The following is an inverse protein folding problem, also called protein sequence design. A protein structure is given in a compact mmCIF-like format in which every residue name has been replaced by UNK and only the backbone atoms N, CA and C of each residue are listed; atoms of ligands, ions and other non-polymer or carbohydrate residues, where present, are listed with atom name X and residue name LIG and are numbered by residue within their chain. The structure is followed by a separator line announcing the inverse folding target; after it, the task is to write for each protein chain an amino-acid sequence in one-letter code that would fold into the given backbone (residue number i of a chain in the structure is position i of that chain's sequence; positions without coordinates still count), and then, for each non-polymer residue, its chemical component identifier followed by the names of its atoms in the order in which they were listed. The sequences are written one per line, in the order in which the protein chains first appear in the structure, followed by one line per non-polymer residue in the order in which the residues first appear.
data_IF_950119691223
#
_entry.id   IF_950119691223
#
_cell.length_a   1.000
_cell.length_b   1.000
_cell.length_c   1.000
_cell.angle_alpha   90.00
_cell.angle_beta   90.00
_cell.angle_gamma   90.00
#
_symmetry.space_group_name_H-M   'P 1'
#
loop_
_entity.id
_entity.type
_entity.pdbx_description
1 polymer ?
#
# COMPACT_ATOMS: atom_id res chain seq x y z
N UNK A 1 -29.70 6.68 17.55
CA UNK A 1 -29.28 7.48 16.23
C UNK A 1 -28.28 7.31 16.15
N UNK A 2 -28.01 5.87 14.96
CA UNK A 2 -27.19 5.08 14.91
C UNK A 2 -26.74 5.79 13.27
N UNK A 3 -25.24 6.07 13.51
CA UNK A 3 -24.28 6.51 12.14
C UNK A 3 -24.08 5.31 11.61
N UNK A 4 -24.52 4.89 10.42
CA UNK A 4 -24.13 3.98 9.11
C UNK A 4 -23.47 5.09 8.57
N UNK A 5 -21.96 4.93 8.76
CA UNK A 5 -20.99 5.51 7.88
C UNK A 5 -20.48 4.84 6.65
N UNK A 6 -20.87 4.56 5.50
CA UNK A 6 -20.75 4.45 4.25
C UNK A 6 -19.47 4.02 4.15
N UNK A 7 -18.63 3.31 3.85
CA UNK A 7 -17.06 3.23 3.24
C UNK A 7 -16.51 4.36 2.29
N UNK A 8 -18.01 5.20 1.55
CA UNK A 8 -17.47 6.13 0.94
C UNK A 8 -17.61 7.47 1.27
N UNK A 9 -17.47 7.84 2.09
CA UNK A 9 -17.86 9.40 3.02
C UNK A 9 -16.42 9.45 4.11
N UNK A 10 -15.36 8.53 4.01
CA UNK A 10 -14.05 8.56 4.37
C UNK A 10 -13.21 9.32 3.66
N UNK A 11 -12.82 10.99 3.73
CA UNK A 11 -11.93 11.18 2.69
C UNK A 11 -10.30 10.37 3.13
N UNK A 12 -9.70 9.98 1.99
CA UNK A 12 -8.34 9.41 2.33
C UNK A 12 -7.40 10.30 2.99
N UNK A 13 -6.92 9.58 4.24
CA UNK A 13 -5.74 10.43 5.35
C UNK A 13 -5.05 9.89 5.58
N UNK A 14 -3.75 10.27 5.93
CA UNK A 14 -2.86 9.56 6.50
C UNK A 14 -1.77 10.42 7.97
N UNK A 15 -1.92 10.28 9.02
CA UNK A 15 -1.19 10.65 10.34
C UNK A 15 0.21 10.64 10.42
N UNK A 16 0.94 11.68 10.40
CA UNK A 16 2.44 11.31 10.48
C UNK A 16 2.45 12.57 11.85
N UNK A 17 3.55 12.22 12.64
CA UNK A 17 4.21 13.48 13.62
C UNK A 17 3.07 14.61 13.71
N UNK A 18 1.98 13.81 14.42
CA UNK A 18 0.73 14.90 14.82
C UNK A 18 0.53 16.24 13.76
N UNK A 19 0.87 16.11 12.30
CA UNK A 19 0.33 16.37 11.24
C UNK A 19 -0.59 15.31 10.59
N UNK A 20 -1.71 15.94 9.91
CA UNK A 20 -2.82 15.02 9.49
C UNK A 20 -2.64 15.29 7.99
N UNK A 21 -2.37 14.68 6.87
CA UNK A 21 -2.80 14.77 5.63
C UNK A 21 -3.78 14.03 5.07
N UNK A 22 -4.80 14.92 4.59
CA UNK A 22 -6.06 14.61 3.54
C UNK A 22 -6.40 15.41 2.37
N UNK A 23 -7.06 14.26 1.48
CA UNK A 23 -7.57 14.88 0.30
C UNK A 23 -8.88 15.10 0.60
N UNK A 24 -9.16 16.03 0.14
CA UNK A 24 -10.55 17.17 0.13
C UNK A 24 -10.62 17.62 -1.34
N UNK A 25 -11.82 16.93 -2.02
CA UNK A 25 -11.88 17.54 -3.49
C UNK A 25 -10.79 17.08 -4.33
N UNK A 26 -10.21 17.61 -4.90
CA UNK A 26 -8.68 17.80 -5.65
C UNK A 26 -7.56 18.48 -5.06
N UNK A 27 -7.75 19.15 -3.32
CA UNK A 27 -6.11 19.28 -3.12
C UNK A 27 -6.24 18.65 -1.88
N UNK A 28 -4.98 18.32 -1.88
CA UNK A 28 -4.08 17.93 -0.59
C UNK A 28 -4.11 18.84 0.82
N UNK A 29 -4.49 18.51 2.21
CA UNK A 29 -4.57 19.39 2.80
C UNK A 29 -3.72 19.22 3.64
N UNK A 30 -2.77 19.80 4.83
CA UNK A 30 -2.19 19.41 5.92
C UNK A 30 -2.75 20.02 7.13
N UNK A 31 -3.27 19.22 8.28
CA UNK A 31 -3.70 19.83 9.21
C UNK A 31 -2.68 19.33 10.65
N UNK A 32 -2.47 20.38 11.36
CA UNK A 32 -1.65 20.43 12.32
C UNK A 32 -2.70 20.04 13.31
N UNK A 33 -2.50 18.79 14.16
CA UNK A 33 -3.25 18.83 15.17
C UNK A 33 -2.84 18.94 16.42
N UNK A 34 -2.00 19.70 16.74
CA UNK A 34 -1.86 20.28 17.85
C UNK A 34 -2.14 21.78 18.20
N UNK A 35 -1.98 22.38 16.29
CA UNK A 35 -2.57 23.61 16.70
C UNK A 35 -3.96 24.02 15.95
N UNK A 36 -5.03 22.75 15.40
CA UNK A 36 -5.95 22.65 14.73
C UNK A 36 -5.67 23.23 13.21
N UNK A 37 -4.16 23.72 12.89
CA UNK A 37 -4.45 24.96 11.68
C UNK A 37 -4.30 23.41 10.28
N UNK A 38 -5.38 24.20 9.41
CA UNK A 38 -5.37 23.90 8.04
C UNK A 38 -5.05 24.49 7.02
N UNK A 39 -4.18 24.31 6.14
CA UNK A 39 -3.27 24.79 5.55
C UNK A 39 -3.69 23.53 3.79
N UNK A 40 -3.93 24.41 2.92
CA UNK A 40 -3.80 23.58 1.40
C UNK A 40 -1.75 23.02 0.90
N UNK A 41 -1.44 22.31 0.70
CA UNK A 41 -0.18 21.71 -0.09
C UNK A 41 0.29 21.81 -0.96
N UNK A 42 -0.88 21.31 -2.15
CA UNK A 42 -0.83 21.32 -3.45
C UNK A 42 -1.94 21.11 -3.92
N UNK A 43 -2.46 21.10 -5.27
CA UNK A 43 -3.53 20.58 -5.91
C UNK A 43 -3.03 19.25 -6.79
N UNK A 44 -3.72 18.12 -6.43
CA UNK A 44 -3.70 17.11 -7.16
C UNK A 44 -4.36 17.00 -8.69
N UNK A 45 -3.47 15.84 -9.56
CA UNK A 45 -4.10 15.89 -10.64
C UNK A 45 -5.30 14.79 -10.72
N UNK A 46 -6.26 15.39 -11.70
CA UNK A 46 -7.54 14.50 -11.47
C UNK A 46 -8.72 15.57 -11.27
N UNK A 47 -9.61 15.24 -12.24
CA UNK A 47 -10.86 16.28 -12.79
C UNK A 47 -11.92 15.92 -11.14
N UNK A 48 -11.61 15.79 -9.96
CA UNK A 48 -12.62 15.37 -9.01
C UNK A 48 -13.88 14.90 -8.92
N UNK A 49 -13.75 13.86 -10.09
CA UNK A 49 -14.65 12.39 -10.84
C UNK A 49 -14.33 11.41 -9.80
N UNK A 50 -13.43 11.37 -9.25
CA UNK A 50 -13.35 10.10 -8.38
C UNK A 50 -12.45 10.31 -7.60
N UNK A 51 -12.65 10.06 -6.22
CA UNK A 51 -12.33 10.27 -5.11
C UNK A 51 -10.55 9.68 -4.61
N UNK A 52 -9.92 10.04 -4.02
CA UNK A 52 -8.71 9.42 -3.70
C UNK A 52 -9.39 8.23 -2.62
N UNK A 53 -8.89 6.79 -2.83
CA UNK A 53 -8.88 5.74 -2.02
C UNK A 53 -8.12 5.80 -0.95
N UNK A 54 -7.23 6.03 -1.21
CA UNK A 54 -5.94 5.70 -0.21
C UNK A 54 -5.04 6.37 -0.12
N UNK A 55 -4.10 7.16 0.96
CA UNK A 55 -3.18 7.95 1.03
C UNK A 55 -1.68 7.22 1.65
N UNK A 56 -0.91 7.46 0.87
CA UNK A 56 0.23 6.86 1.87
C UNK A 56 1.41 7.94 1.49
N UNK A 57 1.62 8.90 3.45
CA UNK A 57 2.78 9.63 3.30
C UNK A 57 4.29 8.72 3.68
N UNK A 58 5.40 9.40 2.98
CA UNK A 58 6.81 8.74 3.54
C UNK A 58 7.37 10.84 3.78
N UNK A 59 7.66 10.20 5.37
CA UNK A 59 8.15 10.79 5.46
C UNK A 59 9.81 11.36 5.24
N UNK A 60 10.61 10.57 4.90
CA UNK A 60 12.12 10.50 4.77
C UNK A 60 12.02 11.31 3.53
N UNK A 61 11.37 11.36 2.50
CA UNK A 61 11.54 11.45 1.07
C UNK A 61 10.51 12.90 0.72
N UNK A 62 9.64 13.15 1.51
CA UNK A 62 8.20 14.21 1.70
C UNK A 62 7.61 13.60 0.47
N UNK A 63 7.34 12.21 0.17
CA UNK A 63 6.86 12.06 -1.03
C UNK A 63 5.11 11.30 -0.55
N UNK A 64 4.19 11.16 -1.11
CA UNK A 64 2.98 11.12 -1.17
C UNK A 64 2.72 10.19 -2.16
N UNK A 65 1.75 9.07 -1.91
CA UNK A 65 1.21 8.09 -2.89
C UNK A 65 -0.39 8.53 -2.77
N UNK A 66 -1.05 8.71 -3.80
CA UNK A 66 -2.56 8.72 -3.78
C UNK A 66 -2.84 7.63 -4.46
N UNK A 67 -3.99 6.83 -3.82
CA UNK A 67 -4.30 5.45 -5.08
C UNK A 67 -5.85 6.43 -5.53
N UNK A 68 -6.02 6.20 -6.75
CA UNK A 68 -7.67 6.30 -7.41
C UNK A 68 -7.78 5.03 -7.70
N UNK A 69 -8.41 4.42 -7.03
CA UNK A 69 -9.71 3.36 -7.53
C UNK A 69 -10.97 3.50 -8.31
N UNK A 70 -11.31 2.95 -9.09
CA UNK A 70 -12.58 3.10 -9.75
C UNK A 70 -13.63 2.06 -8.76
N UNK A 71 -14.67 2.44 -7.99
CA UNK A 71 -15.31 1.16 -7.60
C UNK A 71 -16.17 0.56 -8.36
N UNK A 72 -16.31 0.62 -9.61
CA UNK A 72 -16.66 -0.14 -10.80
C UNK A 72 -15.94 -0.98 -11.55
N UNK A 73 -14.78 -0.31 -11.96
CA UNK A 73 -14.17 -0.92 -12.42
C UNK A 73 -12.51 -1.06 -12.17
N UNK A 74 -11.63 -1.76 -11.48
CA UNK A 74 -10.38 -1.52 -10.97
C UNK A 74 -9.42 -2.22 -11.78
N UNK A 75 -9.43 -2.30 -12.73
CA UNK A 75 -8.74 -2.28 -14.34
C UNK A 75 -8.09 -0.77 -14.59
N UNK A 76 -9.52 0.16 -14.19
CA UNK A 76 -9.09 1.89 -14.63
C UNK A 76 -8.38 2.18 -13.41
N UNK A 77 -7.68 1.75 -12.10
CA UNK A 77 -7.55 2.55 -10.77
C UNK A 77 -6.03 2.58 -11.64
N UNK A 78 -5.67 3.96 -10.90
CA UNK A 78 -4.13 4.83 -11.16
C UNK A 78 -3.82 4.86 -10.13
N UNK A 79 -2.39 4.94 -9.72
CA UNK A 79 -1.59 5.98 -8.28
C UNK A 79 -1.30 6.85 -8.93
N UNK A 80 -0.82 7.82 -7.97
CA UNK A 80 -0.37 9.06 -8.93
C UNK A 80 1.02 9.57 -7.32
N UNK A 81 2.16 9.25 -7.39
CA UNK A 81 3.32 9.86 -6.47
C UNK A 81 3.58 11.14 -6.80
N UNK A 82 3.51 11.72 -5.99
CA UNK A 82 3.77 13.39 -5.73
C UNK A 82 4.64 13.70 -4.58
N UNK A 83 5.93 14.47 -4.69
CA UNK A 83 6.35 15.53 -3.67
C UNK A 83 6.19 16.60 -3.07
N UNK A 84 6.20 16.38 -1.70
CA UNK A 84 5.42 17.35 -1.44
C UNK A 84 7.09 18.71 -0.80
N UNK A 85 6.27 20.23 -1.45
CA UNK A 85 7.10 21.07 -1.17
C UNK A 85 7.72 21.32 0.12
N UNK A 86 8.61 21.40 0.59
CA UNK A 86 9.13 21.73 1.69
C UNK A 86 8.80 23.25 2.50
N UNK A 87 9.25 24.08 0.82
CA UNK A 87 8.58 26.02 1.51
C UNK A 87 7.69 25.92 0.96
N UNK A 88 6.96 26.98 1.46
CA UNK A 88 5.66 27.58 1.08
C UNK A 88 5.98 28.37 -0.29
N UNK A 89 6.73 28.95 -0.72
CA UNK A 89 7.52 29.70 -1.57
C UNK A 89 7.55 28.24 -2.90
N UNK A 90 7.44 27.41 -2.49
CA UNK A 90 7.50 26.14 -4.03
C UNK A 90 6.20 25.72 -4.19
N UNK A 91 4.79 26.06 -3.28
CA UNK A 91 3.85 25.83 -3.91
C UNK A 91 3.32 25.83 -5.34
N UNK A 92 3.40 25.31 -6.16
CA UNK A 92 2.70 25.16 -7.84
C UNK A 92 1.29 24.87 -7.51
N UNK A 93 0.91 25.55 -8.26
CA UNK A 93 -0.79 25.53 -8.33
C UNK A 93 -1.39 24.22 -8.59
N UNK A 94 -0.94 23.60 -9.57
CA UNK A 94 -0.91 22.59 -10.08
C UNK A 94 0.62 21.16 -9.68
N UNK A 95 0.52 20.24 -8.69
CA UNK A 95 1.68 18.96 -8.47
C UNK A 95 1.83 18.44 -9.83
N UNK A 96 3.34 18.29 -10.02
CA UNK A 96 3.57 17.67 -10.76
C UNK A 96 3.60 16.10 -10.16
N UNK A 97 2.47 14.91 -10.54
CA UNK A 97 2.72 14.26 -9.99
C UNK A 97 2.46 13.22 -11.13
N UNK A 98 3.66 11.90 -10.83
CA UNK A 98 4.01 11.14 -11.78
C UNK A 98 2.29 9.92 -11.51
N UNK A 99 1.85 10.29 -12.43
CA UNK A 99 0.23 9.24 -12.84
C UNK A 99 0.94 7.90 -13.27
N UNK A 100 0.77 6.51 -12.82
CA UNK A 100 0.82 5.23 -13.27
C UNK A 100 -0.47 4.55 -13.01
N UNK A 101 -0.16 3.06 -13.79
CA UNK A 101 -1.55 2.40 -13.45
C UNK A 101 -1.06 1.16 -12.31
N UNK A 102 -1.99 1.04 -11.36
CA UNK A 102 -2.25 0.29 -10.19
C UNK A 102 -3.59 0.69 -9.71
N UNK A 103 -3.85 -0.92 -8.94
CA UNK A 103 -4.78 -1.23 -7.82
C UNK A 103 -4.77 -0.39 -6.79
N UNK A 104 -3.78 -0.64 -5.54
CA UNK A 104 -3.06 0.03 -4.31
C UNK A 104 -1.24 0.08 -4.64
N UNK A 105 -1.04 1.22 -4.22
CA UNK A 105 0.54 1.72 -3.53
C UNK A 105 0.85 1.63 -2.27
N UNK A 106 1.68 1.37 -1.63
CA UNK A 106 2.09 1.17 0.27
C UNK A 106 3.60 1.29 -0.09
N UNK A 107 4.75 2.36 0.35
CA UNK A 107 5.85 2.47 0.92
C UNK A 107 5.90 0.89 1.41
N UNK A 108 6.92 0.85 0.88
CA UNK A 108 7.99 -0.48 1.72
C UNK A 108 9.37 -0.19 1.92
N UNK A 109 9.83 0.71 1.81
CA UNK A 109 11.21 1.16 2.33
C UNK A 109 11.46 2.92 1.89
N UNK A 110 12.35 3.49 2.50
CA UNK A 110 12.70 4.72 2.42
C UNK A 110 12.33 5.33 0.64
N UNK A 111 12.99 4.88 -0.15
CA UNK A 111 13.09 4.66 -1.49
C UNK A 111 12.32 3.99 -2.82
N UNK A 112 11.42 2.92 -1.86
CA UNK A 112 10.91 2.01 -2.41
C UNK A 112 9.24 1.87 -2.40
N UNK A 113 8.29 1.50 -3.15
CA UNK A 113 7.21 1.01 -3.09
C UNK A 113 6.35 0.17 -3.88
N UNK A 114 5.61 -0.72 -2.69
CA UNK A 114 5.23 -1.77 -3.35
C UNK A 114 3.44 -1.27 -4.27
N UNK A 115 3.48 -1.66 -5.35
CA UNK A 115 2.51 -1.76 -6.48
C UNK A 115 1.77 -2.94 -6.28
N UNK A 116 0.61 -3.06 -6.47
CA UNK A 116 -0.25 -4.27 -6.69
C UNK A 116 -0.99 -3.80 -8.17
N UNK A 117 -0.16 -4.53 -9.20
CA UNK A 117 -0.62 -4.63 -10.72
C UNK A 117 -2.26 -5.13 -11.29
N UNK A 118 -2.53 -4.55 -12.14
CA UNK A 118 -4.21 -4.96 -12.26
C UNK A 118 -4.58 -7.05 -12.20
N UNK A 119 -2.91 -7.39 -13.40
CA UNK A 119 -2.94 -8.70 -13.26
C UNK A 119 -2.90 -9.56 -11.83
N UNK A 120 -2.93 -8.74 -10.24
CA UNK A 120 -2.19 -9.65 -9.33
C UNK A 120 -0.93 -9.67 -8.79
N UNK A 121 -0.20 -8.92 -9.60
CA UNK A 121 1.04 -8.89 -9.56
C UNK A 121 1.85 -7.82 -8.77
N UNK A 122 2.88 -8.25 -7.92
CA UNK A 122 3.00 -6.61 -6.84
C UNK A 122 4.54 -6.72 -7.17
N UNK A 123 4.62 -5.57 -8.36
CA UNK A 123 5.40 -4.63 -8.67
C UNK A 123 6.58 -3.79 -7.36
N UNK A 124 7.81 -3.81 -6.99
CA UNK A 124 8.35 -2.93 -6.43
C UNK A 124 8.57 -1.84 -7.38
N UNK A 125 8.80 -0.88 -6.67
CA UNK A 125 8.94 0.79 -7.74
C UNK A 125 9.90 1.39 -7.09
N UNK A 126 10.67 2.40 -7.76
CA UNK A 126 11.35 3.59 -6.96
C UNK A 126 11.28 4.58 -6.84
N UNK A 127 11.57 5.68 -6.80
CA UNK A 127 10.76 7.24 -6.46
C UNK A 127 10.59 7.98 -8.07
N UNK A 128 11.58 6.97 -8.94
CA UNK A 128 11.19 7.21 -11.05
C UNK A 128 9.90 6.13 -11.48
N UNK A 129 9.03 5.64 -10.52
CA UNK A 129 8.65 4.64 -11.41
C UNK A 129 9.47 3.37 -12.14
N UNK A 130 10.30 3.27 -11.73
CA UNK A 130 11.12 2.25 -12.92
C UNK A 130 11.39 1.04 -11.33
N UNK A 131 10.38 -0.19 -11.95
CA UNK A 131 10.38 -1.44 -11.80
C UNK A 131 11.79 -2.13 -11.58
N UNK A 132 11.97 -2.44 -9.79
CA UNK A 132 12.80 -2.71 -9.58
C UNK A 132 13.06 -4.71 -9.36
N UNK A 133 11.64 -5.31 -8.97
CA UNK A 133 11.07 -6.43 -8.82
C UNK A 133 9.79 -6.47 -9.04
N UNK A 134 9.90 -7.56 -9.93
CA UNK A 134 8.00 -8.28 -9.44
C UNK A 134 8.18 -9.93 -9.13
N UNK A 135 7.01 -9.54 -8.33
CA UNK A 135 6.23 -10.78 -7.71
C UNK A 135 5.23 -11.08 -8.42
N UNK A 136 4.95 -12.98 -8.90
CA UNK A 136 3.45 -12.96 -8.55
C UNK A 136 2.99 -13.41 -7.05
N UNK A 137 1.89 -13.18 -7.24
CA UNK A 137 0.63 -13.43 -5.73
C UNK A 137 -0.18 -13.79 -6.23
N UNK A 138 -0.90 -15.04 -5.73
CA UNK A 138 -1.96 -15.95 -5.74
C UNK A 138 -3.52 -14.77 -5.52
N UNK A 139 -4.19 -14.17 -5.78
CA UNK A 139 -5.53 -13.95 -5.07
C UNK A 139 -5.10 -12.50 -4.32
N UNK A 140 -4.03 -12.14 -4.52
CA UNK A 140 -3.92 -10.69 -3.52
C UNK A 140 -4.94 -9.85 -4.24
N UNK A 141 -6.39 -9.29 -3.68
CA UNK A 141 -6.85 -7.55 -3.82
C UNK A 141 -6.50 -6.70 -3.59
N UNK A 142 -5.90 -6.48 -2.00
CA UNK A 142 -5.46 -5.68 -1.33
C UNK A 142 -3.55 -5.52 -0.83
N UNK A 143 -3.25 -4.64 -0.82
CA UNK A 143 -1.91 -4.44 0.11
C UNK A 143 -1.99 -3.13 0.93
N UNK A 144 -1.50 -3.12 2.09
CA UNK A 144 -1.79 -2.19 2.87
C UNK A 144 -0.68 -2.24 4.03
N UNK A 145 -0.39 -1.12 4.74
CA UNK A 145 0.97 -1.81 5.43
C UNK A 145 0.03 -1.74 6.95
N UNK A 146 0.56 -2.64 7.44
CA UNK A 146 0.54 -3.23 8.67
C UNK A 146 1.67 -2.76 9.72
N UNK A 147 1.50 -2.08 11.19
CA UNK A 147 2.05 -1.74 11.67
C UNK A 147 2.61 -2.99 12.35
N UNK A 148 4.05 -3.36 12.76
CA UNK A 148 4.31 -4.81 13.16
C UNK A 148 4.06 -4.89 14.64
N UNK A 149 3.07 -4.11 15.59
CA UNK A 149 2.52 -4.22 16.73
C UNK A 149 1.65 -4.90 16.52
N UNK A 150 0.58 -4.73 15.11
CA UNK A 150 -0.60 -5.81 15.12
C UNK A 150 -0.52 -6.98 14.46
N UNK A 151 0.41 -7.68 14.63
CA UNK A 151 0.99 -9.14 14.36
C UNK A 151 -0.33 -9.98 15.65
N UNK A 152 -1.23 -10.15 14.56
CA UNK A 152 -2.87 -11.09 15.52
C UNK A 152 -2.83 -11.78 16.34
N UNK A 153 -2.90 -11.58 17.74
CA UNK A 153 -3.02 -12.49 18.71
C UNK A 153 -4.05 -13.54 18.05
N UNK A 154 -3.03 -14.70 17.45
CA UNK A 154 -3.22 -16.13 17.26
C UNK A 154 -4.32 -16.18 18.73
N UNK A 155 -5.08 -16.88 19.51
CA UNK A 155 -5.31 -17.31 20.32
C UNK A 155 -4.32 -18.62 20.51
N UNK A 156 -3.51 -18.75 21.64
CA UNK A 156 -2.99 -20.29 22.34
C UNK A 156 -4.02 -21.10 22.27
N UNK A 157 -4.41 -21.92 21.60
CA UNK A 157 -4.88 -22.89 21.95
C UNK A 157 -3.76 -23.88 21.73
N UNK A 158 -3.11 -24.38 23.16
CA UNK A 158 -1.77 -25.36 23.38
C UNK A 158 -2.74 -26.64 23.39
N UNK A 159 -2.22 -27.76 23.06
CA UNK A 159 -1.52 -28.58 22.75
C UNK A 159 -1.06 -29.97 22.26
N UNK A 160 -0.44 -30.91 21.95
CA UNK A 160 -0.60 -31.97 21.77
C UNK A 160 -1.30 -32.72 20.57
N UNK A 161 -0.43 -33.84 19.18
CA UNK A 161 -0.19 -34.48 18.72
C UNK A 161 0.57 -34.94 18.14
N UNK A 162 1.49 -35.96 18.53
CA UNK A 162 2.93 -35.96 18.26
C UNK A 162 3.10 -36.91 16.98
N UNK A 163 4.31 -36.25 15.89
CA UNK A 163 4.24 -37.20 15.18
C UNK A 163 4.86 -38.69 15.17
N UNK A 164 4.62 -39.85 15.10
CA UNK A 164 5.78 -40.96 15.06
C UNK A 164 6.43 -40.95 13.67
N UNK A 165 7.76 -41.91 13.64
CA UNK A 165 8.77 -42.12 13.18
C UNK A 165 8.60 -42.86 11.48
N UNK A 166 9.58 -42.79 10.39
CA UNK A 166 10.35 -43.72 9.38
C UNK A 166 9.29 -43.68 8.27
N UNK A 167 9.89 -43.12 6.91
CA UNK A 167 10.52 -43.64 6.14
C UNK A 167 10.70 -42.28 4.96
N UNK A 168 12.30 -42.96 4.90
CA UNK A 168 12.54 -42.15 3.63
C UNK A 168 12.41 -43.00 2.38
N UNK A 169 13.36 -42.24 1.40
CA UNK A 169 13.03 -41.96 0.03
C UNK A 169 12.39 -42.72 -0.91
N UNK A 170 12.08 -41.94 -2.15
CA UNK A 170 12.28 -42.06 -3.64
C UNK A 170 12.83 -40.88 -4.61
N UNK A 171 13.69 -41.35 -4.97
CA UNK A 171 13.58 -40.36 -5.60
C UNK A 171 12.71 -39.89 -7.11
N UNK A 172 12.35 -39.42 -7.90
CA UNK A 172 12.43 -38.57 -8.80
C UNK A 172 12.35 -37.15 -9.35
N UNK A 173 13.24 -36.80 -10.30
CA UNK A 173 13.88 -35.69 -10.64
C UNK A 173 12.11 -35.00 -10.72
N UNK A 174 12.25 -33.84 -9.87
CA UNK A 174 11.89 -32.22 -11.07
C UNK A 174 12.28 -31.02 -10.44
N UNK A 175 12.72 -30.50 -12.23
CA UNK A 175 13.58 -29.52 -11.86
C UNK A 175 12.54 -28.16 -11.37
N UNK A 176 12.89 -28.49 -10.08
CA UNK A 176 12.23 -26.65 -9.57
C UNK A 176 12.98 -25.31 -9.64
N UNK A 177 12.11 -24.86 -10.79
CA UNK A 177 13.29 -23.93 -11.75
C UNK A 177 13.38 -22.79 -9.87
N UNK A 178 14.38 -21.93 -10.03
CA UNK A 178 15.29 -21.69 -9.03
C UNK A 178 14.96 -20.09 -8.32
N UNK A 179 13.30 -19.89 -9.39
CA UNK A 179 13.05 -18.37 -8.83
C UNK A 179 11.76 -18.21 -7.55
N UNK A 180 11.26 -19.68 -7.66
CA UNK A 180 10.43 -19.38 -6.26
C UNK A 180 10.52 -18.89 -4.65
N UNK A 181 12.18 -19.53 -5.16
CA UNK A 181 12.68 -19.39 -3.16
C UNK A 181 12.92 -17.84 -2.61
N UNK A 182 13.21 -17.32 -3.63
CA UNK A 182 13.75 -15.42 -3.86
C UNK A 182 12.14 -14.94 -3.30
N UNK A 183 11.42 -15.04 -4.15
CA UNK A 183 9.70 -14.40 -4.07
C UNK A 183 9.38 -14.63 -2.54
N UNK A 184 9.58 -16.03 -1.94
CA UNK A 184 9.10 -16.17 -0.97
C UNK A 184 9.72 -15.72 0.14
N UNK A 185 11.51 -15.69 -0.33
CA UNK A 185 11.87 -14.61 1.08
C UNK A 185 11.45 -13.48 0.62
N UNK A 186 11.31 -12.58 -0.20
CA UNK A 186 10.74 -11.21 -0.44
C UNK A 186 9.23 -11.16 0.04
N UNK A 187 8.62 -11.74 0.04
CA UNK A 187 7.41 -12.33 0.47
C UNK A 187 7.48 -11.82 2.24
N UNK A 188 8.26 -12.56 2.47
CA UNK A 188 8.71 -12.64 4.10
C UNK A 188 9.38 -11.53 4.34
N UNK A 189 10.09 -10.55 3.62
CA UNK A 189 10.52 -9.69 3.93
C UNK A 189 9.55 -8.35 4.15
N UNK A 190 8.97 -8.42 3.19
CA UNK A 190 7.84 -7.24 2.91
C UNK A 190 6.55 -7.77 3.60
N UNK A 191 6.41 -8.97 4.57
CA UNK A 191 5.53 -9.35 5.97
C UNK A 191 5.91 -8.80 6.96
N UNK A 192 7.70 -8.88 7.03
CA UNK A 192 8.35 -8.50 8.29
C UNK A 192 8.70 -6.64 8.04
N UNK A 193 8.78 -6.35 6.82
CA UNK A 193 8.65 -4.79 7.04
C UNK A 193 7.01 -4.26 7.10
N UNK A 194 5.92 -4.90 7.21
CA UNK A 194 4.43 -4.18 8.06
C UNK A 194 3.87 -4.36 6.70
N UNK A 195 3.97 -5.48 5.65
CA UNK A 195 3.32 -5.00 4.09
C UNK A 195 2.16 -6.56 4.58
N UNK A 196 0.61 -6.12 4.62
CA UNK A 196 -0.15 -7.30 4.32
C UNK A 196 -0.92 -7.67 3.57
N UNK A 197 -1.21 -8.73 3.20
CA UNK A 197 -1.85 -9.18 1.85
C UNK A 197 -3.31 -9.94 1.95
N UNK A 198 -4.25 -8.83 1.84
CA UNK A 198 -5.00 -9.35 2.00
C UNK A 198 -5.92 -10.38 0.68
N UNK A 199 -5.36 -11.80 1.36
CA UNK A 199 -6.39 -13.09 0.45
C UNK A 199 -7.51 -13.71 0.54
N UNK A 200 -8.74 -13.97 -0.12
CA UNK A 200 -9.76 -14.42 0.71
C UNK A 200 -9.21 -15.75 0.96
N UNK A 201 -9.72 -16.09 2.24
CA UNK A 201 -10.31 -17.56 2.94
C UNK A 201 -10.70 -18.35 2.19
N UNK A 202 -10.13 -19.75 1.23
CA UNK A 202 -10.91 -20.78 0.86
C UNK A 202 -12.12 -20.96 1.64
N UNK A 203 -13.23 -21.17 0.90
CA UNK A 203 -14.56 -21.30 1.33
C UNK A 203 -14.71 -23.05 1.25
#
# INVERSE_FOLDING_TARGET
MVVFKFERERPAYTVHNNVMYYVKERFLHRLDLTNSKDSVVMQLRGGGRIPAHSISYNATEHSILVTTRNANNFENSTYDLYMIPKEESERKEVADGKRSTGISAVWVARNRFAVLDRNHTILIKNLKNEVTKKMSSVGCEEIFYAVPTCRSARPKTSPAVKPSPWRRPNSNDDIKDSNDDEDDDLMKILKGKGVEFMHDLPT
#
